data_IF_120567305572
#
_entry.id   IF_120567305572
#
_cell.length_a   1.000
_cell.length_b   1.000
_cell.length_c   1.000
_cell.angle_alpha   90.00
_cell.angle_beta   90.00
_cell.angle_gamma   90.00
#
_symmetry.space_group_name_H-M   'P 1'
#
loop_
_entity.id
_entity.type
_entity.pdbx_description
1 polymer ?
#
# COMPACT_ATOMS: atom_id res chain seq x y z
N UNK A 1 3.72 -11.54 -0.67
CA UNK A 1 3.42 -10.30 -0.23
C UNK A 1 4.18 -9.47 0.83
N UNK A 2 4.29 -8.15 0.72
CA UNK A 2 5.22 -7.40 0.98
C UNK A 2 4.20 -6.98 2.25
N UNK A 3 5.04 -6.21 3.17
CA UNK A 3 4.40 -5.77 4.55
C UNK A 3 3.71 -4.91 4.42
N UNK A 4 3.87 -4.01 3.05
CA UNK A 4 3.18 -2.78 2.63
C UNK A 4 1.33 -2.95 2.49
N UNK A 5 1.76 -3.91 1.65
CA UNK A 5 0.83 -4.49 0.52
C UNK A 5 -0.48 -4.98 1.87
N UNK A 6 0.09 -6.17 2.75
CA UNK A 6 -0.66 -6.88 3.61
C UNK A 6 -1.44 -6.04 4.27
N UNK A 7 -0.71 -4.47 4.78
CA UNK A 7 -1.26 -3.68 5.90
C UNK A 7 -2.76 -2.56 5.39
N UNK A 8 -2.02 -2.30 3.88
CA UNK A 8 -3.03 -1.93 3.10
C UNK A 8 -3.95 -2.59 2.98
N UNK A 9 -3.68 -4.02 2.11
CA UNK A 9 -5.35 -4.55 2.21
C UNK A 9 -6.40 -4.59 3.03
N UNK A 10 -5.17 -4.89 4.87
CA UNK A 10 -5.99 -4.90 6.09
C UNK A 10 -6.95 -3.66 6.10
N UNK A 11 -6.44 -2.31 5.99
CA UNK A 11 -6.78 -0.98 6.06
C UNK A 11 -8.15 -1.01 5.35
N UNK A 12 -8.22 -1.82 3.65
CA UNK A 12 -8.99 -1.34 2.93
C UNK A 12 -10.26 -2.30 3.54
N UNK A 13 -9.94 -3.48 3.92
CA UNK A 13 -11.24 -4.36 4.11
C UNK A 13 -11.77 -3.61 5.44
N UNK A 14 -10.96 -3.50 6.46
CA UNK A 14 -11.57 -2.99 7.49
C UNK A 14 -12.57 -2.11 7.71
N UNK A 15 -12.07 -0.78 6.57
CA UNK A 15 -13.51 0.37 6.11
C UNK A 15 -14.26 -0.19 4.88
N UNK A 16 -13.87 -1.29 4.93
CA UNK A 16 -15.14 -1.75 4.05
C UNK A 16 -14.85 -1.29 2.45
N UNK A 17 -13.82 -0.95 1.79
CA UNK A 17 -13.56 -0.12 0.90
C UNK A 17 -13.31 -1.45 -0.35
N UNK A 18 -13.94 -1.08 -1.61
CA UNK A 18 -13.46 -2.31 -2.56
C UNK A 18 -11.97 -1.82 -3.55
N UNK A 19 -11.53 -2.74 -4.13
CA UNK A 19 -10.38 -2.18 -4.12
C UNK A 19 -10.43 -0.91 -5.53
N UNK A 20 -11.27 -1.39 -6.56
CA UNK A 20 -11.90 0.05 -7.31
C UNK A 20 -12.01 1.18 -6.60
N UNK A 21 -12.95 1.30 -5.55
CA UNK A 21 -13.04 2.67 -5.10
C UNK A 21 -11.60 3.34 -4.70
N UNK A 22 -10.94 2.42 -3.58
CA UNK A 22 -9.55 2.46 -3.26
C UNK A 22 -8.57 3.09 -4.74
N UNK A 23 -8.82 2.50 -5.52
CA UNK A 23 -7.72 3.09 -6.70
C UNK A 23 -8.35 4.15 -7.15
N UNK A 24 -9.63 4.60 -7.12
CA UNK A 24 -9.92 5.82 -7.81
C UNK A 24 -9.56 6.48 -7.16
N UNK A 25 -9.88 7.04 -5.54
CA UNK A 25 -9.30 7.77 -4.98
C UNK A 25 -7.51 8.28 -5.01
N UNK A 26 -7.06 7.01 -5.05
CA UNK A 26 -5.35 7.21 -5.06
C UNK A 26 -5.34 7.34 -6.44
N UNK A 27 -5.92 7.66 -7.62
CA UNK A 27 -5.49 7.77 -8.65
C UNK A 27 -4.53 7.07 -9.48
N UNK A 28 -5.24 5.82 -9.36
CA UNK A 28 -4.18 4.73 -9.77
C UNK A 28 -5.14 3.74 -9.95
N UNK A 29 -4.57 2.95 -11.22
CA UNK A 29 -5.30 1.68 -11.53
C UNK A 29 -5.21 0.76 -10.35
N UNK A 30 -6.97 -0.09 -10.64
CA UNK A 30 -7.13 -1.04 -10.37
C UNK A 30 -5.97 -2.36 -9.98
N UNK A 31 -5.22 -2.23 -11.51
CA UNK A 31 -4.30 -3.87 -11.63
C UNK A 31 -3.22 -3.31 -10.76
N UNK A 32 -2.52 -1.74 -11.02
CA UNK A 32 -1.72 -1.56 -9.85
C UNK A 32 -2.43 -1.58 -8.95
N UNK A 33 -3.00 -1.14 -7.89
CA UNK A 33 -3.44 -1.33 -6.56
C UNK A 33 -3.23 -2.92 -6.04
N UNK A 34 -4.37 -3.63 -7.27
CA UNK A 34 -4.07 -5.07 -7.05
C UNK A 34 -2.44 -5.69 -7.08
N UNK A 35 -1.45 -5.19 -7.51
CA UNK A 35 0.05 -5.80 -7.68
C UNK A 35 0.42 -5.20 -6.67
N UNK A 36 -0.02 -4.18 -6.17
CA UNK A 36 0.84 -3.73 -4.85
C UNK A 36 0.49 -4.29 -3.21
N UNK A 37 -0.89 -4.58 -3.49
CA UNK A 37 -1.46 -5.45 -2.21
C UNK A 37 -0.60 -6.73 -2.18
N UNK A 38 -0.51 -7.43 -3.42
CA UNK A 38 0.01 -8.97 -3.58
C UNK A 38 1.68 -8.37 -3.42
N UNK A 39 1.97 -7.77 -3.55
CA UNK A 39 3.63 -7.56 -3.36
C UNK A 39 4.03 -7.63 -5.05
N UNK A 40 3.21 -7.63 -5.84
CA UNK A 40 3.98 -7.76 -6.72
C UNK A 40 4.52 -6.34 -7.85
N UNK A 41 4.32 -5.50 -6.59
CA UNK A 41 4.82 -4.40 -6.98
C UNK A 41 6.23 -3.93 -6.10
N UNK A 42 6.99 -2.84 -6.37
CA UNK A 42 7.69 -2.17 -5.62
C UNK A 42 7.70 -0.88 -4.59
N UNK A 43 8.60 -0.59 -3.61
CA UNK A 43 7.96 0.14 -2.65
C UNK A 43 7.10 1.13 -4.02
N UNK A 44 5.89 1.87 -2.92
CA UNK A 44 5.02 2.94 -3.49
C UNK A 44 5.88 4.46 -2.85
N UNK A 45 5.40 5.21 -4.05
CA UNK A 45 6.03 6.69 -4.35
C UNK A 45 5.30 7.30 -2.89
N UNK A 46 6.25 8.28 -2.36
CA UNK A 46 6.28 8.82 -0.80
C UNK A 46 5.16 9.62 -0.99
N UNK A 47 4.31 10.25 -2.64
CA UNK A 47 3.48 10.84 -2.51
C UNK A 47 1.99 9.54 -2.39
N UNK A 48 1.96 8.50 -2.67
CA UNK A 48 1.15 7.45 -2.90
C UNK A 48 1.10 7.10 -1.72
N UNK A 49 1.88 6.70 -0.61
CA UNK A 49 1.95 6.43 0.66
C UNK A 49 1.16 7.89 1.54
N UNK A 50 1.86 9.09 1.42
CA UNK A 50 0.50 10.22 1.80
C UNK A 50 -0.87 10.04 1.67
N UNK A 51 -0.93 9.85 0.41
CA UNK A 51 -2.52 9.80 0.04
C UNK A 51 -2.84 8.19 0.31
N UNK A 52 -2.49 7.12 0.63
CA UNK A 52 -2.89 6.44 1.92
C UNK A 52 -3.37 6.96 2.98
N UNK A 53 -2.52 7.64 3.59
CA UNK A 53 -2.27 7.91 4.76
C UNK A 53 -4.07 9.24 5.29
N UNK A 54 -3.53 9.65 4.29
CA UNK A 54 -5.07 10.58 4.46
C UNK A 54 -6.43 10.08 4.21
N UNK A 55 -6.18 9.54 2.81
CA UNK A 55 -7.41 8.64 2.83
C UNK A 55 -7.93 7.78 4.24
N UNK A 56 -6.87 6.95 4.39
CA UNK A 56 -7.68 6.32 5.96
C UNK A 56 -7.69 6.98 7.17
N UNK A 57 -7.18 8.45 6.57
CA UNK A 57 -7.14 9.28 7.79
C UNK A 57 -5.81 9.07 9.03
N UNK A 58 -4.85 8.40 8.76
CA UNK A 58 -3.79 7.62 9.42
C UNK A 58 -2.59 9.20 9.73
N UNK A 59 -2.39 8.75 11.30
CA UNK A 59 -1.59 10.18 11.66
C UNK A 59 -0.69 9.26 12.83
N UNK A 60 0.16 10.35 12.65
CA UNK A 60 1.00 9.94 14.19
C UNK A 60 2.12 8.77 13.94
N UNK A 61 1.72 7.64 14.99
CA UNK A 61 2.52 6.64 14.58
C UNK A 61 2.00 5.51 13.56
N UNK A 62 1.12 5.42 13.64
CA UNK A 62 -0.29 5.18 12.06
C UNK A 62 0.49 5.27 10.88
N UNK A 63 0.79 6.72 10.95
CA UNK A 63 0.95 7.20 9.34
C UNK A 63 2.50 7.02 9.38
N UNK A 64 3.64 7.15 10.37
CA UNK A 64 4.75 6.81 9.99
C UNK A 64 5.00 5.22 9.91
N UNK A 65 4.17 4.44 10.25
CA UNK A 65 4.24 2.87 10.36
C UNK A 65 3.98 2.25 8.91
N UNK A 66 3.48 3.33 8.10
CA UNK A 66 3.09 3.28 6.83
C UNK A 66 4.13 3.29 6.19
N UNK A 67 5.30 4.21 6.52
CA UNK A 67 6.14 4.73 5.45
C UNK A 67 7.35 3.55 5.91
N UNK A 68 7.11 3.18 7.01
CA UNK A 68 9.05 2.09 7.42
C UNK A 68 8.20 0.84 6.90
N UNK A 69 7.15 0.33 6.66
CA UNK A 69 6.54 -0.58 5.97
C UNK A 69 6.76 -0.52 4.23
N UNK A 70 6.85 1.00 3.71
CA UNK A 70 7.09 1.11 2.77
C UNK A 70 8.69 0.92 1.99
N UNK A 71 9.27 1.14 3.38
CA UNK A 71 10.78 1.00 2.93
C UNK A 71 10.92 -0.42 2.98
N UNK A 72 10.41 -1.56 3.79
CA UNK A 72 10.92 -2.76 3.22
C UNK A 72 9.72 -3.35 3.04
N UNK A 73 9.55 -3.02 1.81
CA UNK A 73 8.16 -3.68 0.89
C UNK A 73 9.42 -3.84 -0.36
N UNK A 74 9.55 -5.12 -0.60
CA UNK A 74 10.34 -5.28 -2.04
C UNK A 74 9.22 -6.05 -2.79
N UNK A 75 9.72 -5.89 -4.41
CA UNK A 75 9.25 -6.90 -4.76
C UNK A 75 10.02 -8.71 -4.30
N UNK A 76 9.49 -9.71 -4.82
CA UNK A 76 9.85 -10.89 -4.36
C UNK A 76 11.05 -10.91 -5.53
N UNK A 77 12.45 -10.68 -4.57
CA UNK A 77 13.81 -10.32 -5.76
C UNK A 77 14.32 -12.32 -5.60
N UNK A 78 15.30 -12.41 -6.63
CA UNK A 78 15.72 -13.76 -6.67
C UNK A 78 17.25 -13.21 -6.13
N UNK A 79 17.58 -13.67 -5.49
CA UNK A 79 18.63 -13.52 -5.00
C UNK A 79 20.07 -14.28 -5.07
N UNK A 80 19.52 -14.34 -5.67
CA UNK A 80 19.76 -13.82 -5.87
C UNK A 80 20.70 -14.35 -6.05
N UNK A 81 20.57 -14.52 -5.87
CA UNK A 81 21.06 -15.25 -5.68
C UNK A 81 21.86 -14.91 -5.85
#
# INVERSE_FOLDING_TARGET
MTPFGTRLRRLREAHGVSQASLAAALHVSPAYLSALEHGHRGRPSPGLIHQVNEFFGLIWDDAEEMVRLARVSHPRVVLDT
#
